data_IF_133606983460
#
_entry.id   IF_133606983460
#
_cell.length_a   1.000
_cell.length_b   1.000
_cell.length_c   1.000
_cell.angle_alpha   90.00
_cell.angle_beta   90.00
_cell.angle_gamma   90.00
#
_symmetry.space_group_name_H-M   'P 1'
#
loop_
_entity.id
_entity.type
_entity.pdbx_description
1 polymer ?
#
# COMPACT_ATOMS: atom_id res chain seq x y z
N UNK A 1 4.10 -4.77 -14.82
CA UNK A 1 5.00 -4.16 -13.23
C UNK A 1 5.88 -4.59 -12.35
N UNK A 2 6.51 -5.30 -11.94
CA UNK A 2 7.07 -5.77 -11.10
C UNK A 2 7.72 -5.53 -10.20
N UNK A 3 7.76 -6.09 -8.36
CA UNK A 3 8.21 -5.38 -7.32
C UNK A 3 8.67 -6.75 -6.44
N UNK A 4 9.41 -6.35 -5.22
CA UNK A 4 9.61 -7.46 -4.94
C UNK A 4 9.38 -7.24 -3.24
N UNK A 5 8.95 -7.79 -2.36
CA UNK A 5 8.88 -7.81 -0.62
C UNK A 5 9.20 -8.90 -0.20
N UNK A 6 10.13 -8.96 0.68
CA UNK A 6 10.65 -9.47 1.52
C UNK A 6 10.91 -10.73 0.72
N UNK A 7 11.81 -10.59 -0.46
CA UNK A 7 11.72 -11.61 -1.37
C UNK A 7 11.19 -12.47 -2.09
N UNK A 8 9.46 -11.78 -2.11
CA UNK A 8 8.14 -12.00 -2.77
C UNK A 8 7.88 -11.43 -3.94
N UNK A 9 8.23 -11.75 -5.23
CA UNK A 9 8.01 -11.21 -6.13
C UNK A 9 6.28 -10.85 -6.50
N UNK A 10 6.25 -9.48 -6.45
CA UNK A 10 4.88 -8.71 -6.78
C UNK A 10 4.71 -8.38 -8.14
N UNK A 11 3.26 -8.59 -8.61
CA UNK A 11 3.16 -7.51 -9.75
C UNK A 11 2.08 -6.35 -9.70
N UNK A 12 2.08 -5.41 -10.21
CA UNK A 12 0.54 -4.26 -10.49
C UNK A 12 0.07 -4.48 -11.82
N UNK A 13 -1.20 -4.29 -11.90
CA UNK A 13 -1.66 -4.78 -12.88
C UNK A 13 -2.91 -3.71 -13.12
N UNK A 14 -2.99 -2.30 -13.59
CA UNK A 14 -4.15 -1.80 -13.89
C UNK A 14 -4.70 -2.31 -15.16
N UNK A 15 -6.25 -2.25 -14.53
CA UNK A 15 -7.87 -3.14 -14.74
C UNK A 15 -8.78 -1.84 -15.50
N UNK A 16 -9.55 -2.40 -16.18
CA UNK A 16 -10.39 -1.44 -15.96
C UNK A 16 -11.18 -1.60 -14.84
N UNK A 17 -12.28 0.07 -14.96
CA UNK A 17 -12.98 -0.37 -13.23
C UNK A 17 -13.99 -0.88 -12.65
N UNK A 18 -14.67 -1.85 -13.93
CA UNK A 18 -15.61 -2.80 -13.91
C UNK A 18 -14.99 -4.63 -14.11
N UNK A 19 -13.88 -4.30 -13.93
CA UNK A 19 -13.04 -5.92 -13.63
C UNK A 19 -13.42 -6.57 -12.59
N UNK A 20 -13.34 -7.83 -12.63
CA UNK A 20 -13.88 -8.94 -11.61
C UNK A 20 -12.72 -8.62 -10.43
N UNK A 21 -11.39 -8.24 -11.16
CA UNK A 21 -10.52 -8.52 -10.05
C UNK A 21 -10.29 -7.12 -9.53
N UNK A 22 -11.71 -6.24 -8.96
CA UNK A 22 -11.78 -5.11 -8.63
C UNK A 22 -12.74 -5.48 -7.55
N UNK A 23 -13.02 -6.37 -7.47
CA UNK A 23 -14.88 -7.05 -6.99
C UNK A 23 -14.59 -7.42 -6.08
N UNK A 24 -15.04 -7.29 -4.63
CA UNK A 24 -15.24 -8.08 -3.25
C UNK A 24 -16.02 -9.12 -3.08
N UNK A 25 -15.91 -9.42 -2.14
CA UNK A 25 -16.96 -11.35 -2.09
C UNK A 25 -18.11 -10.59 -1.68
N UNK A 26 -18.67 -9.68 -1.15
CA UNK A 26 -19.87 -8.94 -1.20
C UNK A 26 -20.49 -8.48 -2.75
N UNK A 27 -19.48 -8.36 -3.55
CA UNK A 27 -20.22 -8.00 -4.48
C UNK A 27 -19.83 -6.28 -5.06
N UNK A 28 -19.13 -5.93 -4.09
CA UNK A 28 -19.05 -3.99 -4.27
C UNK A 28 -17.82 -4.16 -4.92
N UNK A 29 -17.49 -2.90 -5.97
CA UNK A 29 -16.36 -2.85 -6.42
C UNK A 29 -15.55 -1.53 -6.05
N UNK A 30 -14.10 -2.11 -5.72
CA UNK A 30 -12.98 -1.10 -4.95
C UNK A 30 -12.25 -0.48 -6.32
N UNK A 31 -11.63 0.42 -5.76
CA UNK A 31 -10.41 1.14 -6.84
C UNK A 31 -8.77 0.19 -6.71
N UNK A 32 -8.78 -0.58 -5.79
CA UNK A 32 -7.35 -1.35 -5.74
C UNK A 32 -8.19 -2.26 -4.66
N UNK A 33 -6.95 -3.58 -5.42
CA UNK A 33 -7.61 -4.63 -4.74
C UNK A 33 -5.87 -5.46 -4.67
N UNK A 34 -5.71 -6.03 -3.55
CA UNK A 34 -3.90 -6.96 -3.24
C UNK A 34 -5.00 -8.37 -3.14
N UNK A 35 -4.46 -9.21 -4.03
CA UNK A 35 -4.52 -10.49 -3.94
C UNK A 35 -3.30 -11.02 -3.82
N UNK A 36 -3.53 -11.99 -2.51
CA UNK A 36 -2.25 -12.81 -2.17
C UNK A 36 -2.01 -14.08 -2.56
N UNK A 37 -2.65 -14.57 -2.90
CA UNK A 37 -3.10 -15.66 -3.85
C UNK A 37 -2.37 -16.13 -5.25
N UNK A 38 -2.54 -14.28 -5.98
CA UNK A 38 -1.92 -14.30 -7.15
C UNK A 38 -0.62 -13.65 -7.27
N UNK A 39 -0.16 -12.63 -5.47
CA UNK A 39 0.82 -11.93 -5.17
C UNK A 39 0.68 -10.50 -6.28
N UNK A 40 -0.64 -10.31 -6.26
CA UNK A 40 -0.63 -8.92 -7.67
C UNK A 40 -1.70 -7.77 -6.70
N UNK A 41 -1.15 -6.66 -7.29
CA UNK A 41 -2.00 -5.60 -6.74
C UNK A 41 -2.68 -5.38 -8.09
N UNK A 42 -3.94 -4.97 -8.16
CA UNK A 42 -4.69 -4.39 -9.15
C UNK A 42 -4.57 -2.92 -8.81
N UNK A 43 -5.03 -2.24 -9.86
CA UNK A 43 -5.63 -0.70 -9.60
C UNK A 43 -6.75 -0.04 -10.40
N UNK A 44 -7.62 0.25 -10.62
CA UNK A 44 -8.38 0.90 -11.46
C UNK A 44 -7.73 1.76 -12.36
N UNK A 45 -7.51 1.68 -14.00
CA UNK A 45 -6.74 2.33 -14.61
C UNK A 45 -7.50 4.21 -15.12
N UNK A 46 -8.54 4.25 -14.38
CA UNK A 46 -9.40 5.49 -14.80
C UNK A 46 -8.39 6.66 -13.66
N UNK A 47 -7.78 6.18 -12.91
CA UNK A 47 -7.60 7.02 -11.59
C UNK A 47 -6.48 8.38 -11.97
N UNK A 48 -7.05 9.54 -11.27
CA UNK A 48 -5.78 10.66 -11.11
C UNK A 48 -4.75 9.83 -10.66
N UNK A 49 -3.34 10.80 -11.01
CA UNK A 49 -2.04 10.13 -10.57
C UNK A 49 -2.13 10.49 -8.63
N UNK A 50 -2.75 11.04 -8.58
CA UNK A 50 -2.86 11.72 -6.70
C UNK A 50 -3.66 10.11 -6.29
N UNK A 51 -4.76 9.89 -7.24
CA UNK A 51 -4.99 8.82 -6.74
C UNK A 51 -4.69 7.68 -6.91
N UNK A 52 -3.66 7.02 -7.77
CA UNK A 52 -3.17 6.24 -7.91
C UNK A 52 -1.82 6.02 -6.90
N UNK A 53 -1.60 7.42 -6.17
CA UNK A 53 -0.49 7.29 -5.31
C UNK A 53 -0.93 6.32 -3.83
N UNK A 54 -2.51 7.30 -3.83
CA UNK A 54 -2.60 6.52 -2.23
C UNK A 54 -3.94 5.65 -2.21
N UNK A 55 -4.03 4.82 -3.88
CA UNK A 55 -4.77 3.45 -3.81
C UNK A 55 -3.48 2.66 -3.66
N UNK A 56 -2.31 3.10 -4.21
CA UNK A 56 -1.64 2.17 -4.19
C UNK A 56 -0.11 1.89 -2.62
N UNK A 57 -0.03 3.38 -1.87
CA UNK A 57 0.26 3.23 -0.50
C UNK A 57 -0.76 2.02 0.14
N UNK A 58 -1.54 2.77 0.24
CA UNK A 58 -2.78 1.69 1.11
C UNK A 58 -2.73 0.05 0.22
N UNK A 59 -2.48 -0.17 -1.05
CA UNK A 59 -2.42 -1.81 -1.05
C UNK A 59 -1.59 -1.90 -0.72
N UNK A 60 0.13 -1.40 -0.67
CA UNK A 60 1.03 -1.75 -0.83
C UNK A 60 1.37 -2.17 1.26
N UNK A 61 0.44 -1.53 1.98
CA UNK A 61 0.03 -1.68 3.67
C UNK A 61 -0.12 -3.10 3.46
N UNK A 62 -1.66 -3.62 2.81
CA UNK A 62 -1.90 -5.02 2.44
C UNK A 62 -0.79 -5.91 2.26
N UNK A 63 0.53 -5.78 1.62
CA UNK A 63 1.21 -6.62 0.92
C UNK A 63 2.45 -6.65 1.83
N UNK A 64 2.53 -5.53 2.67
CA UNK A 64 2.85 -5.74 3.74
C UNK A 64 2.93 -6.78 4.66
N UNK A 65 1.77 -6.41 5.32
CA UNK A 65 1.33 -7.13 6.20
C UNK A 65 1.19 -8.56 5.81
N UNK A 66 0.95 -8.86 4.77
CA UNK A 66 1.18 -10.77 4.52
C UNK A 66 2.10 -10.75 4.39
N UNK A 67 3.15 -10.80 3.78
CA UNK A 67 4.95 -10.82 3.52
C UNK A 67 5.56 -10.75 4.82
N UNK A 68 5.06 -10.13 5.92
CA UNK A 68 5.80 -10.16 6.99
C UNK A 68 4.68 -10.82 8.22
N UNK A 69 3.97 -11.42 7.94
CA UNK A 69 2.99 -12.15 8.80
C UNK A 69 2.66 -11.24 9.90
N UNK A 70 2.12 -10.17 9.61
CA UNK A 70 1.51 -8.82 10.69
C UNK A 70 0.40 -9.14 10.69
N UNK A 71 -0.26 -9.63 11.58
CA UNK A 71 -1.93 -10.26 11.55
C UNK A 71 -2.27 -9.12 12.62
N UNK A 72 -3.53 -8.17 11.57
CA UNK A 72 -4.32 -7.29 12.38
C UNK A 72 -6.10 -7.79 11.63
N UNK A 73 -6.75 -7.61 12.95
CA UNK A 73 -8.43 -7.68 12.10
C UNK A 73 -8.17 -7.06 10.89
N UNK A 74 -9.41 -7.34 10.09
CA UNK A 74 -9.33 -6.33 8.59
C UNK A 74 -9.68 -5.26 8.91
N UNK A 75 -10.50 -5.28 9.69
CA UNK A 75 -10.70 -3.44 9.68
C UNK A 75 -9.65 -2.43 10.40
N UNK A 76 -8.83 -3.14 11.32
CA UNK A 76 -7.92 -2.54 11.82
C UNK A 76 -6.51 -2.06 10.70
N UNK A 77 -6.65 -3.27 9.78
CA UNK A 77 -5.64 -3.18 8.50
C UNK A 77 -6.35 -2.24 7.92
N UNK A 78 -6.85 -1.92 7.22
CA UNK A 78 -7.80 -0.91 6.89
C UNK A 78 -7.87 0.20 7.51
N UNK A 79 -7.65 0.68 8.36
CA UNK A 79 -7.23 1.94 9.37
C UNK A 79 -5.93 2.14 9.23
N UNK A 80 -5.21 1.32 9.23
CA UNK A 80 -3.75 1.62 9.04
C UNK A 80 -3.25 1.80 7.41
N UNK A 81 -3.74 1.29 6.67
CA UNK A 81 -3.42 1.30 5.32
C UNK A 81 -4.12 2.94 4.79
N UNK A 82 -5.20 3.29 5.46
CA UNK A 82 -5.73 4.21 5.41
C UNK A 82 -4.44 5.64 5.71
N UNK A 83 -4.42 5.30 6.79
CA UNK A 83 -3.18 6.62 7.80
C UNK A 83 -2.12 6.51 6.92
N UNK A 84 -1.87 5.27 6.41
CA UNK A 84 -0.02 5.39 5.53
C UNK A 84 -0.63 5.80 4.08
N UNK A 85 -1.68 5.61 3.47
CA UNK A 85 -1.73 6.48 2.38
C UNK A 85 -1.80 7.78 2.11
N UNK A 86 -2.40 8.50 3.36
CA UNK A 86 -2.91 9.93 3.60
C UNK A 86 -1.30 10.05 4.18
N UNK A 87 -0.55 10.00 5.01
CA UNK A 87 0.31 10.46 6.35
C UNK A 87 1.94 9.63 6.32
N UNK A 88 1.93 8.63 5.39
CA UNK A 88 3.01 7.59 5.61
C UNK A 88 4.42 8.48 5.06
N UNK A 89 4.22 8.74 3.74
CA UNK A 89 5.14 9.79 3.29
C UNK A 89 5.84 10.56 3.80
N UNK A 90 4.72 11.79 4.48
CA UNK A 90 4.96 13.18 5.66
C UNK A 90 5.63 12.48 6.82
N UNK A 91 5.11 11.44 6.95
CA UNK A 91 6.25 10.79 8.17
C UNK A 91 7.56 10.73 8.20
N UNK A 92 7.54 9.61 6.88
CA UNK A 92 8.91 9.30 6.53
C UNK A 92 10.08 10.62 6.32
N UNK A 93 9.51 11.45 5.48
CA UNK A 93 9.92 12.80 4.74
C UNK A 93 10.48 13.39 6.32
N UNK A 94 9.61 14.00 7.28
CA UNK A 94 10.32 14.15 8.58
C UNK A 94 11.31 13.90 9.34
N UNK A 95 11.14 12.39 9.51
CA UNK A 95 11.89 11.80 9.40
C UNK A 95 13.01 11.88 9.55
N UNK A 96 13.30 11.44 7.99
CA UNK A 96 14.56 12.21 7.30
C UNK A 96 15.30 13.45 7.34
N UNK A 97 14.60 14.35 7.88
CA UNK A 97 14.89 15.48 8.20
C UNK A 97 15.47 15.33 9.64
N UNK A 98 15.00 14.78 10.12
CA UNK A 98 15.36 15.16 11.98
C UNK A 98 16.33 13.62 11.71
N UNK A 99 16.99 12.94 11.80
CA UNK A 99 17.82 11.82 12.22
C UNK A 99 19.15 12.89 12.24
N UNK A 100 19.26 13.16 11.17
CA UNK A 100 20.72 13.99 10.88
C UNK A 100 20.78 15.01 11.99
N UNK A 101 19.61 15.48 12.62
CA UNK A 101 20.10 16.82 13.57
C UNK A 101 19.82 16.15 14.93
N UNK A 102 19.39 14.90 15.13
CA UNK A 102 19.33 14.28 16.65
C UNK A 102 21.20 14.02 16.20
N UNK A 103 21.16 13.13 15.23
CA UNK A 103 22.61 12.27 15.45
C UNK A 103 23.56 13.50 15.48
N UNK A 104 23.31 14.78 15.02
CA UNK A 104 24.86 15.61 15.34
C UNK A 104 24.59 16.42 16.73
N UNK A 105 23.64 16.40 16.91
CA UNK A 105 23.54 17.18 18.36
C UNK A 105 23.27 16.55 19.48
N UNK A 106 22.98 15.06 19.48
CA UNK A 106 22.70 14.03 20.86
C UNK A 106 23.74 13.21 20.79
N UNK A 107 23.90 12.35 19.10
CA UNK A 107 24.26 11.12 19.47
C UNK A 107 25.90 10.92 18.69
N UNK A 108 26.42 11.96 17.98
CA UNK A 108 27.65 12.26 18.04
C UNK A 108 28.94 11.91 18.92
#
# INVERSE_FOLDING_TARGET
>A
MKFVVNDQEWKIKFVNPKSKDLMRSDGSITIGMTDNTTKTVYINNRLSDYMVDKCLAHELCHVFAFEFDYFMDIEVEEIVADFMSLYGRNIIYLLDDLIPVINKAYMA
#
